data_IF_093831695543
#
_entry.id   IF_093831695543
#
_cell.length_a   1.000
_cell.length_b   1.000
_cell.length_c   1.000
_cell.angle_alpha   90.00
_cell.angle_beta   90.00
_cell.angle_gamma   90.00
#
_symmetry.space_group_name_H-M   'P 1'
#
loop_
_entity.id
_entity.type
_entity.pdbx_description
1 polymer ?
#
# COMPACT_ATOMS: atom_id res chain seq x y z
N UNK A 1 0.33 20.25 -9.16
CA UNK A 1 1.67 19.98 -9.76
C UNK A 1 2.75 19.97 -8.67
N UNK A 2 3.98 19.66 -9.03
CA UNK A 2 5.08 19.64 -8.02
C UNK A 2 5.04 18.31 -7.24
N UNK A 3 5.53 17.25 -7.84
CA UNK A 3 5.53 15.91 -7.16
C UNK A 3 4.11 15.55 -6.67
N UNK A 4 3.11 15.82 -7.48
CA UNK A 4 1.71 15.50 -7.07
C UNK A 4 1.13 14.39 -7.95
N UNK A 5 0.03 13.80 -7.54
CA UNK A 5 -0.63 12.69 -8.32
C UNK A 5 0.17 11.38 -8.23
N UNK A 6 1.38 11.42 -7.72
CA UNK A 6 2.19 10.17 -7.60
C UNK A 6 2.13 9.66 -6.16
N UNK A 7 2.34 10.54 -5.21
CA UNK A 7 2.30 10.14 -3.77
C UNK A 7 0.88 9.69 -3.38
N UNK A 8 -0.13 10.30 -3.96
CA UNK A 8 -1.54 9.91 -3.63
C UNK A 8 -1.80 8.47 -4.08
N UNK A 9 -1.29 8.09 -5.23
CA UNK A 9 -1.49 6.70 -5.73
C UNK A 9 -0.72 5.71 -4.85
N UNK A 10 0.43 6.11 -4.34
CA UNK A 10 1.20 5.18 -3.46
C UNK A 10 0.53 5.08 -2.09
N UNK A 11 -0.23 6.07 -1.69
CA UNK A 11 -0.94 6.00 -0.38
C UNK A 11 -1.79 4.71 -0.36
N UNK A 12 -2.34 4.35 -1.49
CA UNK A 12 -3.15 3.10 -1.58
C UNK A 12 -2.20 1.90 -1.73
N UNK A 13 -1.08 2.10 -2.39
CA UNK A 13 -0.08 1.00 -2.58
C UNK A 13 0.32 0.39 -1.23
N UNK A 14 0.57 1.21 -0.24
CA UNK A 14 0.96 0.67 1.10
C UNK A 14 -0.22 -0.07 1.74
N UNK A 15 -1.41 0.44 1.57
CA UNK A 15 -2.62 -0.24 2.14
C UNK A 15 -2.73 -1.67 1.58
N UNK A 16 -2.41 -1.84 0.32
CA UNK A 16 -2.48 -3.20 -0.30
C UNK A 16 -1.29 -4.04 0.18
N UNK A 17 -0.14 -3.44 0.30
CA UNK A 17 1.07 -4.18 0.77
C UNK A 17 0.91 -4.61 2.23
N UNK A 18 0.51 -3.70 3.09
CA UNK A 18 0.32 -4.05 4.53
C UNK A 18 -0.96 -4.87 4.72
N UNK A 19 -1.96 -4.66 3.89
CA UNK A 19 -3.23 -5.42 4.01
C UNK A 19 -2.97 -6.89 3.67
N UNK A 20 -2.19 -7.15 2.65
CA UNK A 20 -1.89 -8.56 2.27
C UNK A 20 -0.54 -8.98 2.88
N UNK A 21 -0.38 -8.78 4.16
CA UNK A 21 0.90 -9.16 4.83
C UNK A 21 0.61 -9.78 6.20
N UNK A 22 -0.10 -9.08 7.05
CA UNK A 22 -0.43 -9.64 8.40
C UNK A 22 -1.44 -10.79 8.28
N UNK A 23 -2.34 -10.72 7.34
CA UNK A 23 -3.34 -11.82 7.16
C UNK A 23 -2.78 -12.85 6.17
N UNK A 24 -2.09 -12.40 5.15
CA UNK A 24 -1.51 -13.34 4.14
C UNK A 24 -0.33 -14.10 4.75
N UNK A 25 0.58 -13.40 5.39
CA UNK A 25 1.76 -14.09 6.01
C UNK A 25 1.44 -14.53 7.46
N UNK A 26 0.21 -14.37 7.89
CA UNK A 26 -0.16 -14.78 9.28
C UNK A 26 -0.91 -16.12 9.27
N UNK A 27 -1.26 -16.63 8.11
CA UNK A 27 -2.00 -17.93 8.04
C UNK A 27 -1.25 -18.93 7.14
N UNK A 28 -0.01 -19.20 7.47
CA UNK A 28 0.79 -20.16 6.64
C UNK A 28 1.03 -21.47 7.42
#
# INVERSE_FOLDING_TARGET
>A
SGNYVLDLIYSLHKQINRGLKKIVLGWA
#
